data_IF_859926841575
#
_entry.id   IF_859926841575
#
_cell.length_a   1.000
_cell.length_b   1.000
_cell.length_c   1.000
_cell.angle_alpha   90.00
_cell.angle_beta   90.00
_cell.angle_gamma   90.00
#
_symmetry.space_group_name_H-M   'P 1'
#
loop_
_entity.id
_entity.type
_entity.pdbx_description
1 polymer ?
#
# COMPACT_ATOMS: atom_id res chain seq x y z
N UNK A 1 18.99 9.31 -9.07
CA UNK A 1 19.82 9.50 -7.81
C UNK A 1 19.94 8.55 -7.50
N UNK A 2 19.22 7.17 -7.60
CA UNK A 2 19.80 5.90 -6.79
C UNK A 2 20.91 5.58 -6.88
N UNK A 3 21.32 6.08 -7.87
CA UNK A 3 22.73 5.36 -8.27
C UNK A 3 23.95 5.85 -7.79
N UNK A 4 24.00 7.48 -7.02
CA UNK A 4 24.27 8.52 -6.65
C UNK A 4 25.41 7.59 -5.30
N UNK A 5 24.88 6.55 -4.29
CA UNK A 5 25.38 6.26 -3.29
C UNK A 5 26.83 5.25 -3.60
N UNK A 6 26.13 4.57 -4.54
CA UNK A 6 26.90 3.96 -5.44
C UNK A 6 28.27 3.65 -6.38
N UNK A 7 28.03 5.00 -7.10
CA UNK A 7 28.80 5.69 -7.90
C UNK A 7 29.87 6.23 -6.92
N UNK A 8 29.43 6.97 -5.81
CA UNK A 8 29.92 7.14 -4.52
C UNK A 8 31.49 6.59 -4.37
N UNK A 9 31.08 5.42 -3.56
CA UNK A 9 31.46 4.78 -2.76
C UNK A 9 32.50 3.83 -3.72
N UNK A 10 32.13 3.63 -5.11
CA UNK A 10 33.67 3.54 -6.54
C UNK A 10 34.29 4.68 -6.54
N UNK A 11 33.80 5.86 -6.24
CA UNK A 11 34.94 6.75 -6.85
C UNK A 11 35.77 7.03 -5.62
N UNK A 12 35.60 7.12 -4.56
CA UNK A 12 36.29 7.77 -3.17
C UNK A 12 37.02 6.82 -2.46
N UNK A 13 36.33 5.54 -2.44
CA UNK A 13 37.03 4.53 -1.93
C UNK A 13 38.00 3.54 -2.31
N UNK A 14 39.01 2.98 -1.57
CA UNK A 14 39.57 1.73 -2.46
C UNK A 14 38.45 1.10 -2.57
N UNK A 15 39.53 -0.09 -3.37
CA UNK A 15 38.18 -1.51 -3.83
C UNK A 15 37.74 -2.44 -2.75
N UNK A 16 38.28 -2.76 -1.87
CA UNK A 16 38.28 -3.11 -0.45
C UNK A 16 37.01 -2.50 0.39
N UNK A 17 37.57 -1.33 0.79
CA UNK A 17 36.09 -0.48 1.46
C UNK A 17 34.94 -0.65 0.46
N UNK A 18 35.03 -0.42 -1.01
CA UNK A 18 33.94 0.04 -1.93
C UNK A 18 33.25 -1.52 -1.69
N UNK A 19 33.90 -2.77 -1.35
CA UNK A 19 32.96 -4.03 -1.49
C UNK A 19 32.76 -4.42 -0.13
N UNK A 20 32.98 -3.60 1.17
CA UNK A 20 32.72 -3.72 2.31
C UNK A 20 31.34 -3.11 2.35
N UNK A 21 30.93 -1.42 1.98
CA UNK A 21 30.14 -0.82 1.66
C UNK A 21 28.84 -1.37 0.58
N UNK A 22 28.61 -1.81 -0.13
CA UNK A 22 28.06 -2.33 -0.81
C UNK A 22 27.19 -3.86 -0.76
N UNK A 23 28.25 -4.56 0.48
CA UNK A 23 27.94 -5.93 1.07
C UNK A 23 27.11 -5.24 2.21
N UNK A 24 27.33 -4.25 3.06
CA UNK A 24 26.71 -3.40 3.48
C UNK A 24 25.11 -3.43 3.33
N UNK A 25 25.14 -2.29 2.26
CA UNK A 25 23.58 -2.37 1.31
C UNK A 25 23.04 -3.22 1.05
N UNK A 26 23.47 -4.18 0.25
CA UNK A 26 22.79 -5.65 0.32
C UNK A 26 21.78 -6.05 1.22
N UNK A 27 23.32 -6.55 2.65
CA UNK A 27 23.08 -7.03 3.36
C UNK A 27 21.74 -6.37 4.61
N UNK A 28 21.36 -5.34 4.09
CA UNK A 28 21.16 -4.03 4.55
C UNK A 28 19.08 -4.58 3.58
N UNK A 29 19.25 -4.22 2.21
CA UNK A 29 17.84 -4.53 1.56
C UNK A 29 17.63 -6.08 1.95
N UNK A 30 18.47 -7.14 2.04
CA UNK A 30 17.77 -8.65 2.04
C UNK A 30 16.97 -7.98 3.66
N UNK A 31 17.63 -7.68 4.69
CA UNK A 31 16.29 -8.46 5.36
C UNK A 31 15.86 -7.07 5.63
N UNK A 32 15.61 -6.00 5.24
CA UNK A 32 14.06 -5.55 5.08
C UNK A 32 13.23 -6.33 3.93
N UNK A 33 14.04 -7.19 2.50
CA UNK A 33 13.05 -7.72 1.79
C UNK A 33 12.44 -8.82 2.69
N UNK A 34 13.01 -9.26 3.08
CA UNK A 34 12.70 -10.85 4.12
C UNK A 34 11.55 -10.51 4.79
N UNK A 35 11.40 -9.15 5.89
CA UNK A 35 10.73 -8.95 6.50
C UNK A 35 9.37 -8.47 5.77
N UNK A 36 9.34 -7.78 4.93
CA UNK A 36 7.96 -7.23 4.03
C UNK A 36 7.69 -8.53 3.57
N UNK A 37 8.02 -9.53 3.16
CA UNK A 37 7.38 -10.91 2.22
C UNK A 37 6.99 -11.79 3.15
N UNK A 38 7.28 -11.60 4.93
CA UNK A 38 7.06 -12.69 5.63
C UNK A 38 5.83 -11.74 6.23
N UNK A 39 5.67 -10.33 6.57
CA UNK A 39 4.59 -9.86 6.65
C UNK A 39 3.12 -9.85 5.44
N UNK A 40 3.71 -9.57 4.34
CA UNK A 40 3.02 -9.47 3.35
C UNK A 40 2.28 -10.92 2.90
N UNK A 41 3.43 -12.10 3.00
CA UNK A 41 2.57 -13.64 3.60
C UNK A 41 1.50 -13.64 4.41
N UNK A 42 2.08 -13.34 5.66
CA UNK A 42 1.44 -13.55 6.83
C UNK A 42 -0.20 -13.01 6.92
N UNK A 43 -0.46 -12.11 5.52
CA UNK A 43 -1.37 -10.93 5.87
C UNK A 43 -2.10 -12.04 4.70
N UNK A 44 -1.71 -12.58 3.56
CA UNK A 44 -2.52 -13.34 2.93
C UNK A 44 -2.81 -14.58 3.81
N UNK A 45 -2.13 -15.19 4.31
CA UNK A 45 -2.90 -16.41 5.12
C UNK A 45 -4.01 -15.87 5.98
N UNK A 46 -3.54 -15.13 6.85
CA UNK A 46 -4.56 -14.63 8.30
C UNK A 46 -6.08 -14.01 7.01
N UNK A 47 -5.76 -12.77 6.35
CA UNK A 47 -6.41 -12.54 6.02
C UNK A 47 -7.43 -12.73 5.16
N UNK A 48 -7.37 -13.61 4.12
CA UNK A 48 -7.34 -13.93 2.73
C UNK A 48 -7.50 -15.51 3.14
N UNK A 49 -6.96 -16.45 3.83
CA UNK A 49 -6.95 -17.89 4.08
C UNK A 49 -8.02 -18.28 4.65
N UNK A 50 -7.86 -17.69 6.11
CA UNK A 50 -8.74 -18.30 6.98
C UNK A 50 -10.11 -17.07 6.95
N UNK A 51 -9.91 -16.06 7.05
CA UNK A 51 -11.66 -15.73 6.34
C UNK A 51 -12.45 -16.30 5.36
N UNK A 52 -11.86 -16.54 4.54
CA UNK A 52 -12.53 -16.92 2.84
C UNK A 52 -12.69 -18.43 3.38
N UNK A 53 -11.65 -19.45 3.82
CA UNK A 53 -12.13 -20.57 3.79
C UNK A 53 -12.78 -21.16 5.16
N UNK A 54 -12.92 -19.82 6.07
CA UNK A 54 -13.94 -20.13 7.76
C UNK A 54 -13.46 -21.79 8.36
N UNK A 55 -12.72 -21.82 7.86
CA UNK A 55 -11.86 -23.07 8.56
C UNK A 55 -10.58 -23.26 9.33
N UNK A 56 -10.78 -23.73 10.59
CA UNK A 56 -9.69 -23.64 11.74
C UNK A 56 -8.81 -24.90 11.13
N UNK A 57 -7.57 -24.40 10.41
CA UNK A 57 -6.87 -25.13 9.83
C UNK A 57 -5.32 -25.58 11.00
N UNK A 58 -5.12 -26.57 10.71
CA UNK A 58 -3.60 -26.95 11.79
C UNK A 58 -2.56 -25.86 11.49
N UNK A 59 -2.36 -25.40 12.67
CA UNK A 59 -0.92 -24.84 12.41
C UNK A 59 0.10 -25.42 11.21
N UNK A 60 0.43 -26.72 11.20
CA UNK A 60 1.18 -27.14 10.54
C UNK A 60 0.74 -26.96 8.36
N UNK A 61 -0.77 -26.73 8.43
CA UNK A 61 -1.22 -26.37 6.80
C UNK A 61 -1.07 -24.60 6.79
N UNK A 62 -1.39 -23.90 7.68
CA UNK A 62 -1.13 -22.49 7.59
C UNK A 62 0.47 -22.19 7.09
N UNK A 63 1.25 -23.12 8.08
CA UNK A 63 2.54 -22.71 8.22
C UNK A 63 3.36 -23.20 6.49
N UNK A 64 2.63 -24.04 5.67
CA UNK A 64 2.45 -24.75 4.55
C UNK A 64 1.85 -23.36 3.64
N UNK A 65 0.94 -22.99 3.58
CA UNK A 65 0.31 -21.60 2.87
C UNK A 65 1.05 -20.72 3.17
N UNK A 66 1.86 -20.44 4.30
CA UNK A 66 2.46 -19.16 4.28
C UNK A 66 3.84 -19.25 3.41
N UNK A 67 5.02 -20.11 3.34
CA UNK A 67 5.82 -20.64 2.47
C UNK A 67 5.32 -20.56 0.89
N UNK A 68 4.41 -20.98 0.53
CA UNK A 68 3.41 -21.19 -0.92
C UNK A 68 3.40 -19.37 -1.18
N UNK A 69 2.79 -18.92 0.08
CA UNK A 69 2.73 -17.34 -0.34
C UNK A 69 4.00 -16.50 -0.34
N UNK A 70 4.96 -16.63 0.41
CA UNK A 70 6.10 -15.96 0.19
C UNK A 70 6.77 -16.32 -1.27
N UNK A 71 6.56 -17.77 -1.50
CA UNK A 71 7.51 -18.34 -3.05
C UNK A 71 6.76 -17.19 -3.97
N UNK A 72 5.35 -17.35 -4.02
CA UNK A 72 4.41 -16.48 -5.16
C UNK A 72 4.69 -15.14 -5.10
N UNK A 73 5.00 -14.53 -4.06
CA UNK A 73 5.10 -13.21 -3.77
C UNK A 73 6.81 -12.73 -4.74
N UNK A 74 7.29 -13.49 -4.23
CA UNK A 74 8.86 -13.07 -4.41
C UNK A 74 8.85 -13.48 -5.98
N UNK A 75 8.41 -14.04 -6.75
CA UNK A 75 8.05 -14.10 -8.13
C UNK A 75 7.45 -13.01 -8.87
N UNK A 76 6.53 -12.82 -8.06
CA UNK A 76 5.81 -11.67 -8.80
C UNK A 76 6.69 -10.07 -8.41
N UNK A 77 7.47 -9.81 -7.27
CA UNK A 77 8.16 -9.04 -7.16
C UNK A 77 9.49 -9.14 -8.05
N UNK A 78 9.85 -10.40 -8.17
CA UNK A 78 11.45 -10.43 -8.75
C UNK A 78 10.86 -10.45 -10.82
N UNK A 79 9.54 -10.50 -11.41
CA UNK A 79 8.84 -9.86 -12.59
C UNK A 79 8.87 -8.65 -12.46
N UNK A 80 8.30 -8.19 -11.66
CA UNK A 80 8.20 -6.47 -11.97
C UNK A 80 9.97 -5.83 -11.52
N UNK A 81 10.49 -6.56 -10.72
CA UNK A 81 11.97 -5.58 -10.82
C UNK A 81 12.63 -5.68 -12.20
N UNK A 82 12.43 -6.62 -13.20
CA UNK A 82 12.80 -7.23 -14.42
C UNK A 82 12.51 -5.85 -15.28
N UNK A 83 11.35 -4.83 -14.95
CA UNK A 83 11.33 -4.12 -16.22
C UNK A 83 12.28 -2.72 -15.77
N UNK A 84 13.05 -2.59 -16.96
CA UNK A 84 14.34 -1.22 -16.74
C UNK A 84 13.87 0.04 -16.43
N UNK A 85 12.41 0.15 -17.02
CA UNK A 85 12.18 1.81 -17.62
C UNK A 85 11.63 2.43 -16.10
N UNK A 86 10.92 1.52 -15.26
CA UNK A 86 10.53 2.15 -14.05
C UNK A 86 11.82 2.43 -12.61
N UNK A 87 12.18 3.89 -12.61
CA UNK A 87 12.26 3.70 -11.46
C UNK A 87 12.67 3.36 -10.24
N UNK A 88 12.94 2.87 -9.00
CA UNK A 88 12.43 2.64 -8.01
C UNK A 88 11.81 3.09 -6.91
N UNK A 89 12.59 4.35 -7.30
CA UNK A 89 11.33 5.83 -6.47
C UNK A 89 10.20 5.89 -7.29
N UNK A 90 10.08 5.61 -8.70
CA UNK A 90 9.02 5.64 -9.47
C UNK A 90 7.80 4.79 -8.99
N UNK A 91 8.54 3.39 -8.99
CA UNK A 91 7.48 2.69 -8.62
C UNK A 91 6.39 2.36 -6.97
N UNK A 92 7.75 2.65 -6.00
CA UNK A 92 7.11 3.20 -4.50
C UNK A 92 6.35 3.88 -4.78
N UNK A 93 6.88 5.11 -5.20
CA UNK A 93 5.72 6.58 -5.31
C UNK A 93 4.53 6.27 -5.43
N UNK A 94 4.22 5.07 -6.73
CA UNK A 94 3.20 5.12 -7.25
C UNK A 94 2.07 4.22 -6.66
N UNK A 95 2.76 3.09 -5.48
CA UNK A 95 2.13 2.47 -4.63
C UNK A 95 1.70 3.37 -3.64
N UNK A 96 2.48 3.92 -2.63
CA UNK A 96 2.21 4.92 -2.19
C UNK A 96 1.08 5.98 -2.25
N UNK A 97 0.99 6.38 -3.96
CA UNK A 97 0.00 7.44 -3.85
C UNK A 97 -1.48 6.30 -3.76
N UNK A 98 -1.48 5.22 -4.23
CA UNK A 98 -2.58 4.19 -4.67
C UNK A 98 -2.87 4.04 -3.26
N UNK A 99 -1.73 3.25 -1.89
CA UNK A 99 -2.51 3.21 -0.98
C UNK A 99 -2.86 4.54 0.02
N UNK A 100 -2.32 5.10 -0.27
CA UNK A 100 -2.65 6.81 0.97
C UNK A 100 -3.48 7.28 0.26
N UNK A 101 -4.00 7.06 -1.37
CA UNK A 101 -5.37 7.78 -1.97
C UNK A 101 -6.49 7.06 -1.62
N UNK A 102 -6.66 5.68 -1.72
CA UNK A 102 -7.47 4.89 -0.96
C UNK A 102 -7.96 4.92 0.11
N UNK A 103 -6.57 4.67 1.21
CA UNK A 103 -7.16 4.22 3.27
C UNK A 103 -6.61 5.47 3.39
N UNK A 104 -5.74 6.46 3.29
CA UNK A 104 -5.90 7.67 4.29
C UNK A 104 -6.63 8.35 4.54
N UNK A 105 -8.02 8.79 3.56
CA UNK A 105 -9.17 9.43 3.60
C UNK A 105 -10.18 8.40 4.67
N UNK A 106 -10.40 7.39 4.03
CA UNK A 106 -10.99 6.11 5.23
C UNK A 106 -10.72 6.26 6.53
N UNK A 107 -9.54 6.15 6.51
CA UNK A 107 -8.50 6.07 8.60
C UNK A 107 -8.92 7.35 8.76
N UNK A 108 -8.66 8.67 8.26
CA UNK A 108 -9.00 10.10 9.03
C UNK A 108 -10.67 10.06 8.89
N UNK A 109 -11.53 9.43 8.05
CA UNK A 109 -12.72 10.33 8.61
C UNK A 109 -13.02 9.38 9.28
N UNK A 110 -12.55 7.92 9.58
CA UNK A 110 -13.16 6.81 10.76
C UNK A 110 -12.65 7.48 12.09
N UNK A 111 -11.95 8.30 12.10
CA UNK A 111 -11.49 8.87 13.62
C UNK A 111 -12.21 10.06 13.76
N UNK A 112 -13.12 10.73 12.58
CA UNK A 112 -13.33 12.04 13.18
C UNK A 112 -14.92 11.99 12.89
N UNK A 113 -15.32 11.62 11.92
CA UNK A 113 -16.77 11.65 11.08
C UNK A 113 -17.67 10.43 11.36
N UNK A 114 -18.39 10.54 12.95
CA UNK A 114 -19.30 9.67 13.03
C UNK A 114 -20.70 8.97 12.20
N UNK A 115 -20.41 10.15 10.76
CA UNK A 115 -21.55 9.53 10.00
C UNK A 115 -20.93 8.58 8.78
N UNK A 116 -19.75 8.47 8.71
CA UNK A 116 -19.24 7.30 8.23
C UNK A 116 -19.96 5.93 7.66
N UNK A 117 -20.10 5.65 6.65
CA UNK A 117 -21.00 4.40 6.58
C UNK A 117 -20.11 3.67 5.97
N UNK A 118 -20.31 2.50 5.75
CA UNK A 118 -19.12 1.31 5.05
C UNK A 118 -19.81 1.46 3.38
N UNK A 119 -20.42 1.80 2.77
CA UNK A 119 -20.33 1.80 1.64
C UNK A 119 -19.86 3.19 1.04
N UNK A 120 -19.87 4.24 2.05
CA UNK A 120 -19.32 5.42 1.54
C UNK A 120 -17.71 5.36 1.52
N UNK A 121 -16.98 4.29 2.75
CA UNK A 121 -15.94 4.24 3.04
C UNK A 121 -15.36 3.00 2.02
N UNK A 122 -16.04 2.24 1.21
CA UNK A 122 -15.40 1.29 -0.02
C UNK A 122 -15.54 2.32 -1.05
N UNK A 123 -16.79 3.25 -1.21
CA UNK A 123 -16.86 3.85 -2.67
C UNK A 123 -15.66 4.74 -2.59
N UNK A 124 -14.77 5.57 -1.61
CA UNK A 124 -13.52 6.56 -1.40
C UNK A 124 -12.56 5.30 -1.61
N UNK A 125 -12.57 4.25 -1.05
CA UNK A 125 -11.71 3.45 -1.18
C UNK A 125 -11.53 3.01 -2.57
N UNK A 126 -12.00 2.68 -3.46
CA UNK A 126 -12.31 2.14 -4.82
C UNK A 126 -11.80 3.36 -5.66
N UNK A 127 -12.95 4.26 -5.41
CA UNK A 127 -12.73 5.71 -5.91
C UNK A 127 -11.55 6.42 -5.99
N UNK A 128 -10.08 6.42 -4.98
CA UNK A 128 -9.12 6.92 -4.22
C UNK A 128 -8.23 6.35 -5.48
N UNK A 129 -8.72 4.60 -5.36
CA UNK A 129 -7.08 3.76 -5.74
C UNK A 129 -7.77 4.01 -7.52
N UNK A 130 -8.56 3.45 -7.92
CA UNK A 130 -8.92 4.08 -9.31
C UNK A 130 -8.56 4.97 -9.92
N UNK A 131 -8.70 6.32 -9.40
CA UNK A 131 -8.14 7.55 -9.61
C UNK A 131 -6.83 7.74 -10.12
N UNK A 132 -5.51 7.11 -8.90
CA UNK A 132 -4.55 6.50 -8.75
C UNK A 132 -3.97 6.34 -10.37
N UNK A 133 -4.75 4.91 -10.54
CA UNK A 133 -4.80 3.85 -11.95
C UNK A 133 -5.16 4.52 -13.06
N UNK A 134 -5.75 5.66 -13.31
CA UNK A 134 -6.17 6.18 -13.53
C UNK A 134 -5.38 7.04 -14.27
N UNK A 135 -5.25 8.15 -13.33
CA UNK A 135 -3.74 8.97 -13.30
C UNK A 135 -2.41 8.80 -14.13
N UNK A 136 -2.23 7.64 -13.47
CA UNK A 136 -0.92 6.98 -13.65
C UNK A 136 -0.83 6.49 -15.25
N UNK A 137 -2.27 5.62 -15.69
CA UNK A 137 -1.70 5.01 -16.82
C UNK A 137 -2.66 5.42 -18.07
N UNK A 138 -3.53 6.30 -17.63
CA UNK A 138 -4.63 6.51 -18.53
C UNK A 138 -4.65 8.53 -19.14
N UNK A 139 -4.22 8.67 -18.45
CA UNK A 139 -4.20 10.43 -18.18
C UNK A 139 -2.94 10.92 -18.38
N UNK A 140 -1.79 10.71 -18.82
CA UNK A 140 -0.50 11.09 -18.94
C UNK A 140 -0.84 11.07 -21.06
N UNK A 141 -1.60 9.98 -21.53
CA UNK A 141 -2.16 10.21 -22.78
C UNK A 141 -3.38 10.74 -23.47
N UNK A 142 -3.55 11.81 -22.86
CA UNK A 142 -4.78 12.59 -22.84
C UNK A 142 -4.49 14.30 -22.99
N UNK A 143 -3.91 14.22 -21.51
CA UNK A 143 -3.34 15.49 -20.75
C UNK A 143 -1.86 15.56 -20.35
N UNK A 144 -0.91 15.83 -21.43
CA UNK A 144 0.64 15.27 -20.72
C UNK A 144 0.73 16.30 -19.63
N UNK A 145 0.08 17.48 -19.36
CA UNK A 145 0.30 18.22 -18.04
C UNK A 145 -0.08 17.46 -16.67
N UNK A 146 -0.71 16.35 -16.69
CA UNK A 146 -1.08 15.25 -15.62
C UNK A 146 0.35 14.92 -14.80
N UNK A 147 1.39 14.64 -15.91
CA UNK A 147 2.46 14.16 -15.37
C UNK A 147 3.20 14.54 -14.11
N UNK A 148 2.88 16.29 -14.48
CA UNK A 148 3.75 16.84 -13.57
C UNK A 148 3.04 17.01 -12.00
N UNK A 149 1.69 16.47 -11.68
CA UNK A 149 0.73 16.57 -10.70
C UNK A 149 1.08 14.83 -10.05
N UNK A 150 1.78 15.09 -8.65
CA UNK A 150 1.09 14.02 -7.87
C UNK A 150 -0.03 13.08 -7.65
N UNK A 151 0.04 12.12 -8.31
CA UNK A 151 -1.75 11.29 -8.37
C UNK A 151 -1.73 11.16 -6.82
N UNK A 152 -1.60 11.37 -5.64
CA UNK A 152 -1.87 10.91 -4.45
C UNK A 152 -2.99 12.30 -4.22
N UNK A 153 -2.85 13.19 -4.82
CA UNK A 153 -3.25 14.42 -4.70
C UNK A 153 -5.13 14.44 -4.89
N UNK A 154 -5.34 14.10 -6.56
CA UNK A 154 -6.10 13.97 -6.84
C UNK A 154 -6.75 12.51 -6.49
N UNK A 155 -6.25 11.56 -6.15
CA UNK A 155 -7.08 10.29 -5.40
C UNK A 155 -7.49 10.40 -4.31
N UNK A 156 -6.93 11.52 -3.35
CA UNK A 156 -7.21 11.59 -1.92
C UNK A 156 -8.76 12.54 -2.23
N UNK A 157 -8.16 13.64 -3.16
CA UNK A 157 -10.00 14.50 -3.35
C UNK A 157 -11.11 13.83 -3.98
N UNK A 158 -10.92 12.84 -4.65
CA UNK A 158 -11.80 12.47 -5.00
C UNK A 158 -12.50 11.04 -4.21
N UNK A 159 -11.16 10.49 -3.31
CA UNK A 159 -12.04 9.39 -2.08
C UNK A 159 -12.72 10.25 -1.51
N UNK A 160 -12.15 11.43 -0.55
CA UNK A 160 -12.92 11.95 0.13
C UNK A 160 -14.56 12.27 -0.16
N UNK A 161 -14.14 13.06 -1.14
CA UNK A 161 -15.66 13.50 -2.11
C UNK A 161 -17.06 12.12 -2.03
N UNK A 162 -16.01 10.99 -2.53
CA UNK A 162 -16.93 9.93 -3.13
C UNK A 162 -17.16 9.25 -1.24
N UNK A 163 -16.05 9.02 -0.56
CA UNK A 163 -16.89 8.97 0.87
C UNK A 163 -18.19 9.65 1.67
N UNK A 164 -17.68 11.12 1.61
CA UNK A 164 -18.80 11.77 2.01
C UNK A 164 -20.05 12.03 1.13
N UNK A 165 -20.10 11.94 0.06
CA UNK A 165 -21.41 11.93 -0.89
C UNK A 165 -22.21 10.75 -0.58
N UNK A 166 -21.45 9.28 -0.58
CA UNK A 166 -22.40 8.03 -0.57
C UNK A 166 -22.25 7.91 1.04
N UNK A 167 -21.42 8.57 1.98
CA UNK A 167 -22.19 8.06 3.21
C UNK A 167 -23.33 9.02 3.23
N UNK A 168 -23.20 10.39 3.01
CA UNK A 168 -24.86 11.31 3.28
C UNK A 168 -25.91 10.96 2.58
N UNK A 169 -25.90 9.99 1.28
CA UNK A 169 -27.04 9.20 0.79
C UNK A 169 -27.02 8.24 1.44
N UNK A 170 -26.05 7.14 2.17
CA UNK A 170 -26.92 6.03 2.61
C UNK A 170 -27.31 6.32 3.75
N UNK A 171 -28.00 5.26 4.51
CA UNK A 171 -28.58 5.15 5.77
C UNK A 171 -27.44 5.64 6.75
N UNK A 172 -28.09 5.79 7.36
CA UNK A 172 -27.56 6.61 8.84
C UNK A 172 -26.92 5.37 9.83
N UNK A 173 -25.50 5.19 9.98
CA UNK A 173 -24.87 4.08 10.66
C UNK A 173 -25.43 3.70 11.69
N UNK A 174 -25.91 2.47 12.38
CA UNK A 174 -26.64 1.80 13.70
C UNK A 174 -26.21 2.65 14.57
N UNK A 175 -26.90 2.29 16.08
CA UNK A 175 -26.75 2.89 16.97
C UNK A 175 -25.18 1.83 18.17
N UNK A 176 -25.37 0.54 17.06
CA UNK A 176 -23.98 0.48 17.86
C UNK A 176 -23.05 0.81 17.68
N UNK A 177 -22.70 1.08 16.04
CA UNK A 177 -21.49 1.80 15.82
C UNK A 177 -21.52 3.28 15.65
N UNK A 178 -22.40 3.81 15.97
CA UNK A 178 -22.32 5.08 16.59
C UNK A 178 -21.77 5.67 18.74
N UNK A 179 -22.54 4.46 19.08
CA UNK A 179 -22.01 4.01 20.46
C UNK A 179 -20.59 3.91 20.72
N UNK A 180 -20.00 2.89 19.56
CA UNK A 180 -18.64 2.47 19.56
C UNK A 180 -17.76 3.89 19.48
N UNK A 181 -18.30 4.30 18.33
CA UNK A 181 -17.34 5.80 17.86
C UNK A 181 -17.33 6.50 19.70
N UNK A 182 -18.92 6.40 19.95
CA UNK A 182 -18.70 7.64 21.58
C UNK A 182 -17.69 7.19 22.50
N UNK A 183 -17.44 6.18 22.82
CA UNK A 183 -16.88 5.29 23.65
C UNK A 183 -15.60 5.37 23.28
N UNK A 184 -14.78 4.88 22.07
CA UNK A 184 -13.31 4.90 21.88
C UNK A 184 -12.95 6.83 21.80
N UNK A 185 -13.92 7.68 21.79
CA UNK A 185 -13.61 9.14 21.76
C UNK A 185 -13.36 9.61 23.18
N UNK A 186 -13.48 8.98 24.28
CA UNK A 186 -13.93 9.31 25.47
C UNK A 186 -12.32 8.34 26.35
N UNK A 187 -12.17 7.27 25.78
CA UNK A 187 -11.05 7.08 26.38
C UNK A 187 -9.46 7.86 25.82
N UNK A 188 -9.63 8.84 25.18
CA UNK A 188 -8.73 9.84 24.87
C UNK A 188 -8.80 11.02 26.48
#
# INVERSE_FOLDING_TARGET
MELIFITTVKKLFPSFLGGIFLSAVLASIMSTADSQLLVTASAVVNDFYTIIVKKESSEKKLMWISRISVIIISVIACILALNPNDSIMGIVSNAWAGFGAAFGPAIVLSLYWKRLTLKGTVAGIIGGAGTVVIWEYILPNIVPAADSLYSIIPGVIVSVILTVCVSLADKAPSKEVTDMFELAKSEE
#
